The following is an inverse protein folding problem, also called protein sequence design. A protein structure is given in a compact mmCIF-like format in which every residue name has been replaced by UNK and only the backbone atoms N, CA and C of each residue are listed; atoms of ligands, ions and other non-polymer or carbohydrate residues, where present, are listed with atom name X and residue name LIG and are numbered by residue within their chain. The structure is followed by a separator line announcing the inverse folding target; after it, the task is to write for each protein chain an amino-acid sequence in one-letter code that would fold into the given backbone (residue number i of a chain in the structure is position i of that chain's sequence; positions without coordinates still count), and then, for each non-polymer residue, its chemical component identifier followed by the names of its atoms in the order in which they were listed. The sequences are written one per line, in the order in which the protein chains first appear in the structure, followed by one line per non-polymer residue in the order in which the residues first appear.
data_IF_505976659878
#
_entry.id   IF_505976659878
#
_cell.length_a   1.000
_cell.length_b   1.000
_cell.length_c   1.000
_cell.angle_alpha   90.00
_cell.angle_beta   90.00
_cell.angle_gamma   90.00
#
_symmetry.space_group_name_H-M   'P 1'
#
loop_
_entity.id
_entity.type
_entity.pdbx_description
1 polymer ?
#
# COMPACT_ATOMS: atom_id res chain seq x y z
N UNK A 1 2.60 12.95 17.91
CA UNK A 1 1.66 11.66 19.23
C UNK A 1 1.51 12.67 20.71
N UNK A 2 2.57 12.67 20.75
CA UNK A 2 2.52 13.72 22.08
C UNK A 2 1.46 14.71 22.61
N UNK A 3 1.41 15.90 21.88
CA UNK A 3 0.39 16.92 22.01
C UNK A 3 -0.84 16.38 21.47
N UNK A 4 -1.36 15.31 21.05
CA UNK A 4 -2.29 14.81 20.62
C UNK A 4 -2.72 14.05 22.17
N UNK A 5 -1.99 13.27 22.18
CA UNK A 5 -2.31 12.52 24.12
C UNK A 5 -2.64 13.41 25.06
N UNK A 6 -1.71 14.30 25.17
CA UNK A 6 -1.90 15.37 26.41
C UNK A 6 -3.07 16.03 25.87
N UNK A 7 -4.04 16.32 24.56
CA UNK A 7 -5.25 16.93 24.34
C UNK A 7 -6.35 15.99 25.03
N UNK A 8 -6.04 14.85 24.36
CA UNK A 8 -7.38 14.20 24.78
C UNK A 8 -7.40 13.53 26.32
N UNK A 9 -6.10 13.49 26.64
CA UNK A 9 -5.94 13.77 28.57
C UNK A 9 -6.44 14.32 29.48
N UNK A 10 -6.61 15.99 28.85
CA UNK A 10 -7.04 16.75 29.25
C UNK A 10 -8.68 17.06 29.28
N UNK A 11 -9.18 16.26 28.37
CA UNK A 11 -10.60 16.34 27.97
C UNK A 11 -11.16 15.19 28.77
N UNK A 12 -10.58 14.30 29.66
CA UNK A 12 -10.77 13.54 30.21
C UNK A 12 -11.36 12.00 29.38
N UNK A 13 -10.88 11.74 28.26
CA UNK A 13 -11.40 10.78 26.99
C UNK A 13 -10.06 9.65 27.88
N UNK A 14 -11.25 8.28 27.98
CA UNK A 14 -10.99 6.90 28.60
C UNK A 14 -11.00 6.20 27.50
N UNK A 15 -11.58 6.35 26.13
CA UNK A 15 -11.09 5.51 25.08
C UNK A 15 -10.06 6.07 23.86
N UNK A 16 -9.27 5.79 23.49
CA UNK A 16 -8.61 6.55 22.12
C UNK A 16 -8.07 5.24 21.23
N UNK A 17 -9.25 5.42 19.90
CA UNK A 17 -8.73 4.61 19.34
C UNK A 17 -7.19 5.09 18.04
N UNK A 18 -6.14 4.30 18.17
CA UNK A 18 -5.15 4.90 17.07
C UNK A 18 -5.51 4.17 15.70
N UNK A 19 -5.57 4.77 14.77
CA UNK A 19 -6.10 4.48 13.54
C UNK A 19 -4.58 4.87 12.51
N UNK A 20 -3.76 3.96 12.26
CA UNK A 20 -2.70 4.20 11.38
C UNK A 20 -3.25 4.53 9.89
N UNK A 21 -2.93 5.48 9.24
CA UNK A 21 -4.10 5.59 7.87
C UNK A 21 -2.38 4.93 6.99
N UNK A 22 -2.12 3.76 7.43
CA UNK A 22 -1.86 3.05 6.24
C UNK A 22 -2.27 1.63 5.82
N UNK A 23 -3.24 1.02 5.19
CA UNK A 23 -3.63 -0.08 5.31
C UNK A 23 -3.05 -1.39 5.54
N UNK A 24 -1.71 -1.58 5.42
CA UNK A 24 -0.69 -2.44 4.95
C UNK A 24 0.08 -2.39 6.29
N UNK A 25 0.78 -3.27 7.37
CA UNK A 25 1.36 -3.29 8.13
C UNK A 25 3.01 -3.34 7.54
N UNK A 26 3.93 -2.07 7.93
CA UNK A 26 5.47 -1.92 7.28
C UNK A 26 5.95 -1.13 9.32
N UNK A 27 7.27 -2.18 9.74
CA UNK A 27 7.69 -1.69 10.56
C UNK A 27 8.04 0.02 10.76
N UNK A 28 8.45 0.06 9.69
CA UNK A 28 8.93 1.79 9.13
C UNK A 28 8.32 2.25 9.40
N UNK A 29 6.25 1.97 9.50
CA UNK A 29 5.47 2.49 9.42
C UNK A 29 4.34 2.89 10.61
N UNK A 30 3.95 1.78 10.55
CA UNK A 30 3.03 1.08 11.49
C UNK A 30 3.45 1.12 12.84
N UNK A 31 4.36 -0.01 12.67
CA UNK A 31 5.51 -0.49 13.84
C UNK A 31 6.03 0.88 14.68
N UNK A 32 6.54 1.69 14.04
CA UNK A 32 7.29 2.89 14.30
C UNK A 32 6.25 3.82 14.85
N UNK A 33 5.27 4.09 14.49
CA UNK A 33 4.37 4.95 15.05
C UNK A 33 3.95 4.29 16.45
N UNK A 34 3.24 3.10 16.42
CA UNK A 34 2.76 2.30 17.58
C UNK A 34 4.14 2.49 18.50
N UNK A 35 4.89 2.02 18.49
CA UNK A 35 6.19 2.27 19.58
C UNK A 35 6.53 3.39 20.15
N UNK A 36 6.58 4.96 19.13
CA UNK A 36 6.44 5.91 20.02
C UNK A 36 5.19 6.52 20.50
N UNK A 37 4.11 6.02 20.02
CA UNK A 37 2.87 6.40 20.78
C UNK A 37 2.38 5.61 21.83
N UNK A 38 2.77 4.06 22.26
CA UNK A 38 3.43 3.36 23.81
C UNK A 38 4.18 3.96 24.48
N UNK A 39 5.18 4.83 23.99
CA UNK A 39 5.96 5.41 25.04
C UNK A 39 5.77 6.76 25.64
N UNK A 40 4.92 7.33 24.51
CA UNK A 40 4.42 9.01 25.08
C UNK A 40 3.40 8.55 26.00
N UNK A 41 2.47 7.43 26.00
CA UNK A 41 1.03 6.77 26.47
C UNK A 41 2.04 6.91 27.75
N UNK A 42 3.07 5.53 27.96
CA UNK A 42 3.38 5.57 29.00
C UNK A 42 3.84 6.72 29.96
N UNK A 43 4.36 7.66 29.39
CA UNK A 43 4.93 9.00 30.15
C UNK A 43 3.77 10.11 30.57
N UNK A 44 2.14 9.60 29.86
CA UNK A 44 1.10 10.18 30.43
C UNK A 44 0.15 9.33 31.17
N UNK A 45 0.56 7.90 31.44
CA UNK A 45 -0.43 7.10 31.96
C UNK A 45 -1.76 6.37 31.62
N UNK A 46 -1.50 6.65 30.12
CA UNK A 46 -3.08 6.65 29.55
C UNK A 46 -2.93 5.27 28.82
N UNK A 47 -1.81 4.56 28.71
CA UNK A 47 -1.48 3.11 28.00
C UNK A 47 -3.03 2.42 27.53
N UNK A 48 -3.74 2.20 29.73
CA UNK A 48 -4.81 1.44 29.47
C UNK A 48 -6.30 1.84 28.24
N UNK A 49 -6.48 3.13 28.15
CA UNK A 49 -7.13 3.61 27.04
C UNK A 49 -7.10 3.42 25.88
N UNK A 50 -5.62 3.04 25.21
CA UNK A 50 -5.32 2.50 23.69
C UNK A 50 -6.33 1.73 23.39
N UNK A 51 -6.81 1.74 22.24
CA UNK A 51 -6.91 0.80 21.09
C UNK A 51 -6.36 1.06 19.79
N UNK A 52 -5.82 -0.15 19.46
CA UNK A 52 -4.93 -0.25 17.66
C UNK A 52 -6.39 -1.07 16.64
N UNK A 53 -6.25 0.03 15.57
CA UNK A 53 -6.95 -0.72 14.69
C UNK A 53 -5.88 -1.56 14.12
N UNK A 54 -6.22 -3.09 14.00
CA UNK A 54 -4.84 -4.16 13.07
C UNK A 54 -4.64 -3.65 11.55
N UNK A 55 -3.78 -3.76 10.87
CA UNK A 55 -3.48 -3.76 9.25
C UNK A 55 -5.37 -4.17 8.97
N UNK A 56 -5.99 -3.00 8.04
CA UNK A 56 -7.12 -3.28 7.38
C UNK A 56 -6.83 -3.30 5.87
N UNK A 57 -6.10 -3.80 5.00
CA UNK A 57 -5.54 -3.30 3.74
C UNK A 57 -6.59 -4.73 3.01
N UNK A 58 -7.45 -5.57 3.55
CA UNK A 58 -8.49 -6.60 3.28
C UNK A 58 -9.78 -6.34 4.11
N UNK A 59 -9.71 -5.24 4.04
CA UNK A 59 -11.39 -5.02 4.87
C UNK A 59 -11.83 -4.73 4.01
N UNK A 60 -13.44 -5.15 3.88
CA UNK A 60 -14.47 -4.72 2.76
C UNK A 60 -14.66 -3.19 2.61
N UNK A 61 -14.63 -2.86 3.72
CA UNK A 61 -14.67 -1.08 3.32
C UNK A 61 -13.66 -0.45 2.80
N UNK A 62 -12.55 -1.20 3.02
CA UNK A 62 -11.27 -0.32 2.03
C UNK A 62 -10.87 -0.87 0.86
N UNK A 63 -11.67 -2.04 0.61
CA UNK A 63 -11.34 -2.61 -0.56
C UNK A 63 -12.45 -2.05 -1.86
N UNK A 64 -13.77 -2.00 -0.84
CA UNK A 64 -14.65 -0.48 -1.41
C UNK A 64 -14.56 0.22 -2.18
N UNK A 65 -13.64 1.07 -1.37
CA UNK A 65 -13.37 2.68 -1.57
C UNK A 65 -12.51 2.58 -2.27
N UNK A 66 -11.54 1.85 -2.77
CA UNK A 66 -10.10 1.95 -3.54
C UNK A 66 -10.83 1.20 -5.00
N UNK A 67 -11.40 0.42 -4.87
CA UNK A 67 -11.90 -0.43 -5.98
C UNK A 67 -12.76 0.64 -7.15
N UNK A 68 -13.76 1.38 -5.96
CA UNK A 68 -14.46 2.56 -6.31
C UNK A 68 -13.67 3.81 -7.08
N UNK A 69 -12.78 4.01 -6.38
CA UNK A 69 -11.61 5.19 -7.15
C UNK A 69 -10.91 4.59 -8.06
N UNK A 70 -10.37 3.56 -8.14
CA UNK A 70 -9.91 3.32 -9.39
C UNK A 70 -10.59 2.67 -10.74
N UNK A 71 -12.21 2.79 -10.23
CA UNK A 71 -12.66 1.86 -11.76
C UNK A 71 -13.37 3.57 -11.80
N UNK A 72 -12.82 4.67 -10.93
CA UNK A 72 -13.80 6.16 -12.19
C UNK A 72 -13.08 6.33 -12.70
N UNK A 73 -11.30 5.69 -12.88
CA UNK A 73 -10.35 5.54 -14.33
C UNK A 73 -9.99 4.76 -14.83
N UNK A 74 -10.70 3.55 -14.59
CA UNK A 74 -9.71 2.28 -15.50
C UNK A 74 -11.82 1.56 -15.69
N UNK A 75 -11.67 0.99 -16.64
CA UNK A 75 -12.84 0.39 -17.36
C UNK A 75 -14.12 0.76 -17.81
N UNK A 76 -15.22 0.36 -17.73
CA UNK A 76 -16.09 1.05 -18.12
C UNK A 76 -16.44 2.43 -17.88
N UNK A 77 -16.41 2.88 -16.62
CA UNK A 77 -16.93 4.39 -16.15
C UNK A 77 -15.20 5.51 -16.20
N UNK A 78 -14.12 4.90 -17.03
CA UNK A 78 -13.02 5.37 -16.98
C UNK A 78 -12.26 5.46 -18.56
N UNK A 79 -11.10 5.67 -18.25
CA UNK A 79 -10.29 4.79 -19.63
C UNK A 79 -10.12 3.72 -20.02
N UNK A 80 -10.21 3.27 -21.15
CA UNK A 80 -9.64 2.04 -21.22
C UNK A 80 -8.17 2.32 -21.34
N UNK A 81 -7.52 1.46 -20.50
CA UNK A 81 -6.23 1.12 -20.68
C UNK A 81 -6.29 -0.43 -21.02
N UNK A 82 -4.82 -0.88 -21.14
CA UNK A 82 -4.49 -1.71 -21.81
C UNK A 82 -3.44 -2.77 -20.53
N UNK A 83 -3.59 -2.24 -19.86
CA UNK A 83 -2.68 -3.01 -18.45
C UNK A 83 -2.80 -1.96 -16.99
N UNK A 84 -3.16 -2.39 -16.04
CA UNK A 84 -3.17 -2.08 -14.77
C UNK A 84 -2.43 -2.35 -14.14
N UNK A 85 -0.90 -1.63 -13.26
CA UNK A 85 -0.17 -1.63 -12.80
C UNK A 85 -0.61 -1.55 -11.28
N UNK A 86 -0.38 -2.22 -9.99
CA UNK A 86 -0.76 -1.90 -8.61
C UNK A 86 0.32 -1.63 -8.25
N UNK A 87 0.94 -0.17 -7.67
CA UNK A 87 2.08 0.09 -7.13
C UNK A 87 2.33 0.36 -5.54
N UNK A 88 3.16 -0.45 -4.48
CA UNK A 88 3.11 -0.45 -3.06
C UNK A 88 4.52 0.31 -3.35
N UNK A 89 4.83 0.97 -2.24
CA UNK A 89 5.87 1.51 -1.78
C UNK A 89 7.17 0.58 -1.11
N UNK A 90 8.26 0.47 -1.54
CA UNK A 90 9.44 -0.70 -1.67
C UNK A 90 10.21 -0.65 -0.36
N UNK A 91 9.94 -1.88 0.37
CA UNK A 91 10.74 -1.76 1.71
C UNK A 91 11.97 -2.80 1.18
N UNK A 92 13.25 -2.82 2.47
CA UNK A 92 14.04 -3.98 2.20
C UNK A 92 13.19 -5.12 2.84
N UNK A 93 13.76 -6.56 1.95
CA UNK A 93 13.21 -8.01 2.25
C UNK A 93 13.31 -8.15 3.39
N UNK A 94 14.39 -7.64 4.13
CA UNK A 94 14.59 -8.22 5.35
C UNK A 94 13.63 -7.60 6.69
N UNK A 95 12.56 -6.20 6.17
CA UNK A 95 11.49 -6.33 6.64
C UNK A 95 10.28 -7.34 6.90
N UNK A 96 10.49 -7.83 5.57
CA UNK A 96 9.57 -8.87 5.64
C UNK A 96 9.84 -10.53 6.40
N UNK A 97 11.15 -10.71 5.86
CA UNK A 97 11.33 -11.75 6.66
C UNK A 97 11.62 -11.97 8.43
N UNK A 98 11.82 -10.45 9.36
CA UNK A 98 11.90 -10.50 10.11
C UNK A 98 10.07 -10.65 11.06
N UNK A 99 9.41 -10.61 10.31
CA UNK A 99 7.58 -10.91 10.83
C UNK A 99 7.82 -12.10 10.54
N UNK A 100 8.41 -13.20 9.90
CA UNK A 100 8.04 -14.80 9.64
C UNK A 100 8.92 -15.61 10.99
N UNK A 101 7.89 -15.40 12.19
CA UNK A 101 8.60 -16.35 13.22
C UNK A 101 9.44 -17.18 13.34
N UNK A 102 8.81 -17.87 11.79
CA UNK A 102 9.30 -19.61 11.75
C UNK A 102 10.45 -19.82 10.75
N UNK A 103 10.95 -18.41 10.45
CA UNK A 103 12.21 -18.38 9.18
C UNK A 103 11.92 -19.48 7.73
N UNK A 104 10.83 -19.79 7.52
CA UNK A 104 10.40 -20.68 6.38
C UNK A 104 9.61 -20.36 5.34
N UNK A 105 8.68 -19.63 5.66
CA UNK A 105 7.98 -18.86 4.67
C UNK A 105 8.12 -17.60 3.67
N UNK A 106 8.79 -16.65 4.27
CA UNK A 106 9.05 -15.16 4.00
C UNK A 106 10.16 -15.15 2.75
N UNK A 107 9.72 -15.05 1.98
CA UNK A 107 10.99 -14.75 0.72
C UNK A 107 12.05 -16.29 0.75
N UNK A 108 11.20 -17.63 0.94
CA UNK A 108 11.78 -19.03 0.73
C UNK A 108 11.52 -19.60 -0.75
N UNK A 109 10.30 -18.96 -1.32
CA UNK A 109 9.95 -19.51 -2.86
C UNK A 109 9.57 -17.94 -3.65
N UNK A 110 9.23 -18.16 -4.87
CA UNK A 110 8.90 -16.88 -5.83
C UNK A 110 7.07 -16.70 -5.22
N UNK A 111 6.67 -17.75 -5.05
CA UNK A 111 4.99 -17.63 -4.28
C UNK A 111 4.69 -17.76 -3.06
N UNK A 112 6.08 -17.21 -2.11
CA UNK A 112 5.53 -17.15 -0.76
C UNK A 112 4.49 -16.11 -0.25
N UNK A 113 4.12 -15.19 -1.14
CA UNK A 113 2.93 -14.77 -0.74
C UNK A 113 1.86 -14.75 -1.42
N UNK A 114 1.46 -15.87 -2.28
CA UNK A 114 0.60 -16.53 -2.69
C UNK A 114 -0.65 -16.36 -2.11
N UNK A 115 -0.63 -16.54 -0.73
CA UNK A 115 -1.50 -16.66 0.45
C UNK A 115 -1.16 -16.21 1.68
N UNK A 116 -1.68 -15.39 2.22
CA UNK A 116 -1.56 -15.14 3.79
C UNK A 116 -2.11 -16.84 4.72
N UNK A 117 -0.82 -16.70 5.58
CA UNK A 117 -0.51 -17.44 6.63
C UNK A 117 -0.43 -16.75 8.27
N UNK A 118 -0.36 -17.97 8.89
CA UNK A 118 0.45 -17.58 9.87
C UNK A 118 1.57 -16.70 10.07
N UNK A 119 2.55 -17.62 9.51
CA UNK A 119 3.63 -17.19 9.83
C UNK A 119 4.16 -15.82 8.72
N UNK A 120 3.17 -15.40 7.25
CA UNK A 120 3.70 -14.20 6.89
C UNK A 120 2.19 -12.97 7.54
N UNK A 121 1.40 -13.30 8.18
CA UNK A 121 0.20 -12.63 8.38
C UNK A 121 0.56 -10.72 8.65
N UNK A 122 1.73 -10.76 9.23
CA UNK A 122 2.71 -9.54 8.93
C UNK A 122 3.40 -8.66 7.91
N UNK A 123 3.09 -9.50 6.98
CA UNK A 123 4.64 -9.53 6.19
C UNK A 123 4.50 -8.58 5.52
N UNK A 124 4.71 -7.52 5.19
CA UNK A 124 4.20 -6.09 4.15
C UNK A 124 4.05 -6.68 2.96
N UNK A 125 4.66 -7.57 1.90
CA UNK A 125 4.94 -8.06 0.84
C UNK A 125 3.41 -8.69 0.69
N UNK A 126 3.61 -9.73 1.74
CA UNK A 126 2.19 -10.77 1.51
C UNK A 126 0.99 -10.33 1.75
N UNK A 127 0.89 -9.04 2.57
CA UNK A 127 -0.92 -7.88 2.83
C UNK A 127 -0.72 -7.29 1.26
N UNK A 128 0.72 -7.19 0.98
CA UNK A 128 0.26 -6.58 -1.04
C UNK A 128 -0.11 -7.01 -1.51
N UNK A 129 0.27 -8.61 -1.59
CA UNK A 129 -0.26 -9.08 -2.83
C UNK A 129 -1.43 -9.80 -2.27
N UNK A 130 -2.63 -9.57 -1.23
CA UNK A 130 -3.72 -10.30 -0.72
C UNK A 130 -4.22 -9.05 -1.25
N UNK A 131 -3.86 -7.63 -1.07
CA UNK A 131 -4.75 -6.64 -1.95
C UNK A 131 -5.05 -6.84 -2.83
N UNK A 132 -3.94 -6.78 -4.00
CA UNK A 132 -3.74 -6.91 -5.37
C UNK A 132 -4.80 -7.88 -5.81
N UNK A 133 -4.35 -8.97 -5.25
CA UNK A 133 -5.41 -10.43 -5.35
C UNK A 133 -7.53 -10.02 -5.43
N UNK A 134 -7.33 -9.68 -4.12
CA UNK A 134 -8.69 -8.87 -3.88
C UNK A 134 -9.42 -7.73 -4.52
N UNK A 135 -8.38 -6.69 -4.98
CA UNK A 135 -8.84 -5.50 -5.73
C UNK A 135 -8.77 -6.03 -7.52
N UNK A 136 -8.34 -6.52 -7.71
CA UNK A 136 -8.11 -7.21 -9.08
C UNK A 136 -9.36 -8.19 -9.40
N UNK A 137 -10.28 -9.07 -8.40
CA UNK A 137 -10.96 -9.76 -8.22
C UNK A 137 -12.24 -8.92 -8.63
N UNK A 138 -12.40 -7.59 -7.42
CA UNK A 138 -13.23 -6.78 -7.48
C UNK A 138 -13.77 -5.98 -8.47
N UNK A 139 -12.47 -5.91 -9.06
CA UNK A 139 -12.54 -4.82 -10.55
C UNK A 139 -12.80 -5.57 -11.75
N UNK A 140 -13.05 -7.22 -11.70
CA UNK A 140 -12.73 -8.00 -12.50
C UNK A 140 -12.13 -7.82 -13.50
N UNK A 141 -11.07 -7.73 -13.56
CA UNK A 141 -9.56 -7.57 -13.90
C UNK A 141 -9.39 -9.01 -14.62
N UNK A 142 -9.17 -9.47 -16.19
CA UNK A 142 -8.59 -10.29 -16.58
C UNK A 142 -6.79 -10.64 -15.77
N UNK A 143 -6.65 -11.64 -16.03
CA UNK A 143 -4.87 -12.14 -14.95
C UNK A 143 -3.71 -11.99 -16.04
N UNK A 144 -4.35 -11.64 -16.83
CA UNK A 144 -3.09 -10.74 -18.05
C UNK A 144 -3.52 -9.53 -18.34
N UNK A 145 -4.34 -8.49 -17.97
CA UNK A 145 -4.56 -7.52 -17.73
C UNK A 145 -3.90 -6.32 -16.54
N UNK A 146 -3.37 -6.81 -15.76
CA UNK A 146 -2.75 -6.62 -14.44
C UNK A 146 -1.71 -7.11 -13.48
N UNK A 147 -0.77 -6.19 -12.85
CA UNK A 147 0.48 -6.85 -11.93
C UNK A 147 0.53 -5.81 -11.26
N UNK A 148 1.05 -6.61 -10.08
CA UNK A 148 1.83 -5.47 -8.71
C UNK A 148 3.39 -5.35 -9.00
N UNK A 149 3.43 -4.09 -8.23
CA UNK A 149 5.21 -3.78 -8.30
C UNK A 149 5.67 -2.85 -6.98
N UNK A 150 6.80 -2.72 -6.81
CA UNK A 150 6.86 -1.79 -5.72
C UNK A 150 7.71 -0.20 -6.13
N UNK A 151 7.18 0.73 -5.66
CA UNK A 151 8.00 1.93 -6.24
C UNK A 151 9.39 2.32 -4.87
N UNK A 152 9.89 3.15 -5.63
CA UNK A 152 10.47 3.64 -4.64
C UNK A 152 11.55 2.82 -4.16
N UNK A 153 13.28 2.68 -4.12
CA UNK A 153 14.29 2.40 -3.06
C UNK A 153 15.04 2.82 -2.99
N UNK A 154 15.68 3.30 -2.10
CA UNK A 154 17.08 3.77 -1.85
C UNK A 154 18.35 3.24 -2.26
N UNK A 155 19.04 3.50 -3.22
CA UNK A 155 20.30 2.75 -3.86
C UNK A 155 21.60 3.17 -2.80
N UNK A 156 21.16 3.47 -1.57
CA UNK A 156 22.39 4.37 -0.87
C UNK A 156 23.41 2.62 -0.32
N UNK A 157 22.79 2.01 -0.24
CA UNK A 157 23.94 0.78 0.21
C UNK A 157 23.74 -0.67 -1.12
N UNK A 158 24.41 -1.13 -1.54
CA UNK A 158 24.36 -2.46 -2.70
C UNK A 158 23.99 -3.52 -2.11
N UNK A 159 23.81 -3.47 -1.04
CA UNK A 159 23.51 -5.04 -0.20
C UNK A 159 22.23 -5.01 0.42
N UNK A 160 21.70 -3.98 0.47
CA UNK A 160 19.83 -3.96 0.98
C UNK A 160 19.31 -4.75 -0.59
N UNK A 161 18.24 -5.94 -0.54
CA UNK A 161 17.66 -6.38 -1.43
C UNK A 161 16.41 -6.06 -0.96
N UNK A 162 15.78 -5.06 -2.61
CA UNK A 162 14.02 -4.85 -1.90
C UNK A 162 13.56 -5.51 -2.75
N UNK A 163 12.20 -5.16 -1.92
CA UNK A 163 11.04 -5.57 -2.51
C UNK A 163 10.69 -5.88 -3.72
N UNK A 164 10.74 -7.04 -4.79
CA UNK A 164 10.58 -6.58 -6.10
C UNK A 164 9.01 -7.29 -6.45
N UNK A 165 8.47 -7.25 -7.78
CA UNK A 165 9.28 -6.32 -9.01
C UNK A 165 9.50 -4.89 -8.89
N UNK A 166 9.78 -4.10 -9.34
CA UNK A 166 10.38 -3.09 -9.24
C UNK A 166 9.22 -1.81 -10.22
N UNK A 167 8.65 -0.87 -10.10
CA UNK A 167 7.85 -0.38 -10.68
C UNK A 167 7.90 0.34 -11.56
N UNK A 168 9.80 0.95 -11.74
CA UNK A 168 10.27 1.65 -13.09
C UNK A 168 10.61 0.54 -14.20
N UNK A 169 11.09 -0.62 -13.69
CA UNK A 169 11.27 -1.91 -14.57
C UNK A 169 9.93 -2.36 -15.01
N UNK A 170 8.91 -2.42 -14.45
CA UNK A 170 7.54 -2.93 -14.95
C UNK A 170 6.88 -2.01 -16.19
N UNK A 171 7.14 -0.39 -15.53
CA UNK A 171 6.76 0.18 -16.52
C UNK A 171 7.17 0.42 -18.06
N UNK A 172 8.83 -0.12 -17.78
CA UNK A 172 9.51 -0.04 -19.28
C UNK A 172 9.17 -1.38 -19.75
N UNK A 173 9.50 -2.67 -19.11
CA UNK A 173 8.78 -3.61 -19.87
C UNK A 173 7.26 -3.67 -20.20
N UNK A 174 6.16 -3.10 -20.09
CA UNK A 174 4.83 -2.91 -20.49
C UNK A 174 5.07 -1.97 -21.89
N UNK A 175 5.55 -0.93 -21.64
CA UNK A 175 5.93 -0.07 -22.55
C UNK A 175 6.51 -0.90 -23.70
N UNK A 176 7.38 -1.54 -23.71
CA UNK A 176 8.65 -1.99 -24.80
C UNK A 176 7.34 -3.60 -25.31
N UNK A 177 6.66 -3.67 -24.58
CA UNK A 177 5.48 -4.92 -24.91
C UNK A 177 4.73 -4.23 -25.53
N UNK A 178 4.44 -3.17 -25.82
CA UNK A 178 3.56 -2.34 -26.88
C UNK A 178 2.24 -2.18 -26.36
N UNK A 179 2.39 -1.83 -25.06
CA UNK A 179 1.29 -1.51 -23.91
C UNK A 179 0.83 -0.22 -24.08
N UNK A 180 0.26 0.82 -24.46
CA UNK A 180 0.13 2.15 -25.20
C UNK A 180 -0.48 2.81 -23.90
N UNK A 181 -1.80 2.66 -22.97
CA UNK A 181 -2.39 3.44 -22.17
C UNK A 181 -2.08 1.92 -21.16
N UNK A 182 -1.75 2.68 -19.70
CA UNK A 182 -1.76 2.21 -19.05
C UNK A 182 -1.98 2.35 -17.43
N UNK A 183 -2.25 2.22 -16.47
CA UNK A 183 -3.22 2.95 -15.35
C UNK A 183 -2.00 2.38 -14.07
N UNK A 184 -1.71 3.46 -13.45
CA UNK A 184 -1.07 2.93 -11.95
C UNK A 184 -2.05 3.27 -11.34
N UNK A 185 -1.80 2.25 -10.11
CA UNK A 185 -2.82 2.50 -8.48
C UNK A 185 -1.71 2.02 -7.26
N UNK A 186 -2.03 3.26 -6.26
CA UNK A 186 -1.20 2.73 -5.26
C UNK A 186 -2.16 2.94 -4.13
N UNK A 187 -2.58 0.85 -3.57
CA UNK A 187 -3.66 0.74 -2.97
C UNK A 187 -2.76 0.73 -1.25
N UNK A 188 -1.41 1.25 -1.05
CA UNK A 188 -0.69 1.60 0.62
C UNK A 188 -0.97 2.60 0.89
N UNK A 189 -1.26 3.70 0.19
CA UNK A 189 -1.87 5.16 0.37
C UNK A 189 -3.41 5.29 0.45
N UNK A 190 -3.52 6.05 1.54
CA UNK A 190 -4.91 6.36 2.03
C UNK A 190 -5.43 7.86 1.14
N UNK A 191 -4.42 8.33 1.39
CA UNK A 191 -4.56 10.31 0.72
C UNK A 191 -2.99 10.11 -0.51
N UNK A 192 -3.50 10.70 -1.52
CA UNK A 192 -2.78 11.33 -2.45
C UNK A 192 -1.28 12.14 -1.76
N UNK A 193 -0.26 11.86 -2.21
CA UNK A 193 1.11 12.67 -1.49
C UNK A 193 1.90 11.90 -2.91
N UNK A 194 3.26 12.71 -2.31
CA UNK A 194 4.22 13.11 -3.43
C UNK A 194 4.96 11.91 -3.65
N UNK A 195 4.25 10.44 -3.37
CA UNK A 195 4.90 9.45 -3.56
C UNK A 195 3.55 8.31 -4.50
N UNK A 196 2.62 9.43 -4.89
CA UNK A 196 1.54 9.23 -5.75
C UNK A 196 1.51 10.42 -6.97
N UNK A 197 1.54 11.50 -6.31
CA UNK A 197 1.10 12.31 -7.93
C UNK A 197 2.78 12.51 -8.63
N UNK A 198 4.10 12.71 -7.53
CA UNK A 198 5.04 12.75 -7.97
C UNK A 198 5.50 11.45 -8.75
N UNK A 199 5.83 10.62 -7.93
CA UNK A 199 6.56 9.57 -8.35
C UNK A 199 6.26 8.75 -9.41
N UNK A 200 4.69 8.17 -8.55
CA UNK A 200 3.88 7.22 -10.31
C UNK A 200 3.32 8.39 -11.15
N UNK A 201 2.75 9.63 -10.67
CA UNK A 201 1.99 10.40 -11.95
C UNK A 201 3.13 11.15 -12.61
N UNK A 202 4.09 11.69 -12.07
CA UNK A 202 4.78 12.38 -13.24
C UNK A 202 6.20 11.59 -13.60
N UNK A 203 6.88 11.41 -13.20
CA UNK A 203 8.28 10.46 -12.83
C UNK A 203 7.61 9.45 -13.38
N UNK A 204 7.24 8.21 -13.34
CA UNK A 204 6.23 7.30 -13.65
C UNK A 204 5.68 7.27 -15.14
N UNK A 205 4.97 8.53 -15.47
CA UNK A 205 4.77 9.10 -17.05
C UNK A 205 5.87 9.08 -17.68
N UNK A 206 6.45 9.58 -17.22
CA UNK A 206 7.82 10.23 -18.12
C UNK A 206 8.32 9.05 -18.74
N UNK A 207 8.84 8.14 -17.39
CA UNK A 207 9.55 6.64 -18.20
C UNK A 207 8.51 5.95 -19.09
N UNK A 208 7.40 6.18 -18.93
CA UNK A 208 6.73 4.80 -19.68
C UNK A 208 6.35 5.33 -21.00
N UNK A 209 6.57 6.95 -20.90
CA UNK A 209 6.72 7.61 -22.15
C UNK A 209 7.80 7.38 -23.19
N UNK A 210 8.78 7.72 -22.60
CA UNK A 210 10.42 7.14 -23.17
C UNK A 210 10.15 6.08 -23.44
N UNK A 211 9.76 5.59 -22.20
CA UNK A 211 9.78 3.70 -22.86
C UNK A 211 9.37 3.22 -23.74
N UNK A 212 8.62 4.30 -24.75
CA UNK A 212 7.35 3.98 -26.00
C UNK A 212 5.77 3.78 -25.71
N UNK A 213 5.72 4.04 -24.81
CA UNK A 213 3.88 3.96 -24.24
C UNK A 213 3.43 5.37 -24.53
N UNK A 214 1.99 5.66 -24.23
CA UNK A 214 1.38 6.77 -25.21
C UNK A 214 0.59 7.63 -23.71
N UNK A 215 0.14 6.79 -23.05
CA UNK A 215 -0.63 7.41 -21.94
C UNK A 215 -0.10 6.94 -20.44
N UNK A 216 -0.47 7.37 -19.66
CA UNK A 216 -0.18 6.78 -18.10
C UNK A 216 -1.01 7.52 -17.14
N UNK A 217 -2.24 6.58 -16.83
CA UNK A 217 -2.76 7.65 -15.87
C UNK A 217 -3.29 6.77 -14.74
N UNK A 218 -2.82 7.62 -13.68
CA UNK A 218 -2.87 8.04 -12.19
C UNK A 218 -3.78 7.44 -11.72
N UNK A 219 -4.46 6.50 -10.93
CA UNK A 219 -5.79 6.39 -9.71
C UNK A 219 -5.59 7.42 -8.91
N UNK A 220 -6.71 7.84 -8.71
CA UNK A 220 -6.42 8.55 -6.99
C UNK A 220 -6.06 7.54 -5.84
N UNK A 221 -5.67 8.10 -5.12
CA UNK A 221 -5.99 7.41 -3.62
C UNK A 221 -7.32 7.86 -3.15
N UNK A 222 -7.72 6.81 -2.56
CA UNK A 222 -9.65 6.57 -1.26
C UNK A 222 -9.59 8.10 -0.87
N UNK A 223 -8.70 8.86 -0.51
CA UNK A 223 -8.82 10.34 -0.14
C UNK A 223 -9.82 10.79 0.63
N UNK A 224 -10.89 12.12 0.31
CA UNK A 224 -12.19 12.21 1.22
C UNK A 224 -13.03 11.63 0.04
N UNK A 225 -12.94 10.44 -0.29
CA UNK A 225 -13.90 9.77 -0.73
C UNK A 225 -15.32 9.55 0.04
N UNK A 226 -16.50 9.60 -0.12
CA UNK A 226 -17.50 9.45 0.72
C UNK A 226 -17.79 7.67 1.45
N UNK A 227 -17.34 6.88 0.42
CA UNK A 227 -17.48 5.38 0.53
C UNK A 227 -16.04 4.96 1.83
N UNK A 228 -15.04 6.05 1.28
CA UNK A 228 -13.76 5.46 2.46
C UNK A 228 -14.30 5.51 4.09
N UNK A 229 -14.74 7.21 3.88
CA UNK A 229 -14.86 8.14 5.39
C UNK A 229 -16.27 7.06 6.13
N UNK A 230 -17.27 6.71 5.63
CA UNK A 230 -18.40 6.06 5.88
C UNK A 230 -17.59 4.45 6.60
N UNK A 231 -17.10 4.20 5.58
CA UNK A 231 -16.44 3.01 5.80
C UNK A 231 -15.35 2.52 6.94
N UNK A 232 -14.72 4.07 7.12
CA UNK A 232 -13.84 3.82 8.57
C UNK A 232 -14.27 4.71 9.78
N UNK A 233 -15.59 5.05 9.76
CA UNK A 233 -16.48 5.36 11.16
C UNK A 233 -17.12 4.41 11.59
#
# INVERSE_FOLDING_TARGET
VETALAQLMSRAVDKIVLVPMFPHFAQATVGAFLANTCRVAADLRCETYLQVLPPFYKSPGFLQAACHSIAEVVGPRGCKVDHVVFSFHGIPQEQCTRTDETESVCMKSANCCSRICEANRNCYRAQCFETVTLLASLLDLPSDHWSMAFQSRKNVRSAIEWTKPFTDVRLAELAEAGQRCVAVCSPSYTADCIETLGSLGKDGRELFLKAGGHELVLAPCVNSSSTWVRNLA
#
